data_IF_327111579165
#
_entry.id   IF_327111579165
#
_cell.length_a   1.000
_cell.length_b   1.000
_cell.length_c   1.000
_cell.angle_alpha   90.00
_cell.angle_beta   90.00
_cell.angle_gamma   90.00
#
_symmetry.space_group_name_H-M   'P 1'
#
loop_
_entity.id
_entity.type
_entity.pdbx_description
1 polymer ?
#
# COMPACT_ATOMS: atom_id res chain seq x y z
N UNK A 1 -19.23 -81.79 -59.37
CA UNK A 1 -17.98 -81.48 -59.69
C UNK A 1 -18.23 -79.84 -58.72
N UNK A 2 -18.20 -79.93 -57.31
CA UNK A 2 -18.42 -79.12 -56.06
C UNK A 2 -16.76 -78.51 -55.97
N UNK A 3 -16.92 -77.39 -56.35
CA UNK A 3 -15.78 -76.34 -55.55
C UNK A 3 -16.45 -75.12 -54.49
N UNK A 4 -15.67 -75.86 -53.51
CA UNK A 4 -16.51 -74.78 -51.71
C UNK A 4 -15.11 -73.75 -51.98
N UNK A 5 -15.55 -72.30 -52.21
CA UNK A 5 -15.17 -71.52 -52.01
C UNK A 5 -15.07 -71.29 -50.20
N UNK A 6 -13.76 -71.81 -49.95
CA UNK A 6 -12.81 -71.79 -48.28
C UNK A 6 -12.67 -70.15 -47.99
N UNK A 7 -13.52 -69.35 -47.59
CA UNK A 7 -13.22 -68.43 -46.91
C UNK A 7 -12.73 -68.73 -45.32
N UNK A 8 -11.02 -68.45 -45.49
CA UNK A 8 -10.62 -68.68 -44.57
C UNK A 8 -10.71 -67.04 -43.66
N UNK A 9 -11.01 -66.63 -42.97
CA UNK A 9 -11.34 -65.77 -41.58
C UNK A 9 -10.10 -65.93 -40.90
N UNK A 10 -8.85 -65.92 -41.03
CA UNK A 10 -8.17 -66.57 -40.13
C UNK A 10 -7.21 -64.72 -39.11
N UNK A 11 -7.98 -64.41 -38.65
CA UNK A 11 -7.38 -63.23 -37.93
C UNK A 11 -6.13 -63.74 -37.11
N UNK A 12 -4.91 -64.06 -37.65
CA UNK A 12 -4.02 -64.16 -36.73
C UNK A 12 -3.19 -63.44 -36.69
N UNK A 13 -4.13 -62.13 -35.71
CA UNK A 13 -2.75 -60.99 -34.92
C UNK A 13 -1.75 -61.48 -34.47
N UNK A 14 -1.17 -61.00 -35.37
CA UNK A 14 0.54 -61.17 -34.89
C UNK A 14 0.85 -60.57 -33.14
N UNK A 15 1.54 -61.18 -32.06
CA UNK A 15 1.53 -60.95 -30.89
C UNK A 15 2.38 -58.89 -30.72
N UNK A 16 2.99 -58.91 -31.41
CA UNK A 16 3.68 -57.57 -31.97
C UNK A 16 2.89 -56.87 -32.15
N UNK A 17 1.69 -56.78 -32.79
CA UNK A 17 0.55 -55.30 -33.10
C UNK A 17 -0.36 -55.46 -31.66
N UNK A 18 -0.32 -56.47 -31.20
CA UNK A 18 -1.68 -56.62 -30.27
C UNK A 18 -0.61 -55.56 -28.73
N UNK A 19 0.53 -55.94 -28.54
CA UNK A 19 1.21 -54.93 -27.94
C UNK A 19 1.66 -53.51 -28.40
N UNK A 20 1.78 -53.57 -29.32
CA UNK A 20 1.87 -51.68 -29.69
C UNK A 20 0.21 -51.26 -29.54
N UNK A 21 -0.67 -51.73 -29.65
CA UNK A 21 -1.99 -51.18 -29.65
C UNK A 21 -2.56 -51.08 -27.69
N UNK A 22 -2.33 -51.70 -27.25
CA UNK A 22 -2.39 -51.92 -25.90
C UNK A 22 -1.27 -50.85 -25.59
N UNK A 23 0.19 -50.47 -25.93
CA UNK A 23 1.02 -49.24 -25.60
C UNK A 23 0.34 -47.92 -26.11
N UNK A 24 -0.58 -47.99 -27.06
CA UNK A 24 -1.18 -46.94 -27.85
C UNK A 24 -2.07 -46.32 -26.94
N UNK A 25 -2.94 -47.47 -26.92
CA UNK A 25 -4.37 -47.24 -26.00
C UNK A 25 -4.01 -46.69 -24.71
N UNK A 26 -2.49 -46.76 -24.11
CA UNK A 26 -2.42 -46.45 -22.28
C UNK A 26 -1.60 -45.05 -22.29
N UNK A 27 -1.14 -44.81 -24.28
CA UNK A 27 -0.47 -43.46 -23.62
C UNK A 27 -1.68 -42.41 -24.25
N UNK A 28 -3.02 -42.61 -25.15
CA UNK A 28 -4.16 -42.13 -25.16
C UNK A 28 -4.56 -41.52 -23.77
N UNK A 29 -5.20 -42.79 -22.93
CA UNK A 29 -5.20 -42.08 -21.58
C UNK A 29 -4.72 -41.71 -21.05
N UNK A 30 -3.00 -41.91 -20.57
CA UNK A 30 -2.30 -41.00 -19.85
C UNK A 30 -1.69 -39.54 -20.48
N UNK A 31 -2.09 -39.09 -21.86
CA UNK A 31 -2.13 -37.74 -22.59
C UNK A 31 -3.18 -37.43 -21.77
N UNK A 32 -4.42 -37.38 -21.94
CA UNK A 32 -5.76 -37.39 -21.44
C UNK A 32 -5.85 -37.02 -20.19
N UNK A 33 -5.53 -38.01 -19.41
CA UNK A 33 -5.55 -37.58 -17.92
C UNK A 33 -4.07 -36.25 -18.02
N UNK A 34 -2.82 -36.05 -18.27
CA UNK A 34 -2.13 -35.14 -18.31
C UNK A 34 -2.33 -33.37 -18.69
N UNK A 35 -3.17 -34.25 -20.09
CA UNK A 35 -4.05 -33.26 -20.13
C UNK A 35 -4.85 -32.09 -19.63
N UNK A 36 -5.91 -32.92 -18.56
CA UNK A 36 -6.75 -32.56 -17.89
C UNK A 36 -5.92 -32.04 -16.74
N UNK A 37 -4.97 -32.51 -16.28
CA UNK A 37 -4.11 -32.08 -14.64
C UNK A 37 -3.40 -31.01 -15.12
N UNK A 38 -3.16 -30.45 -16.45
CA UNK A 38 -2.34 -29.47 -17.04
C UNK A 38 -3.36 -28.34 -16.92
N UNK A 39 -4.53 -28.24 -17.56
CA UNK A 39 -5.66 -27.70 -17.68
C UNK A 39 -6.33 -27.06 -16.18
N UNK A 40 -6.18 -28.06 -15.39
CA UNK A 40 -6.50 -28.18 -13.84
C UNK A 40 -5.51 -27.08 -13.28
N UNK A 41 -3.88 -27.49 -13.55
CA UNK A 41 -3.20 -26.79 -12.95
C UNK A 41 -3.33 -25.21 -13.40
N UNK A 42 -3.63 -24.74 -14.59
CA UNK A 42 -3.34 -24.29 -15.46
C UNK A 42 -4.93 -22.85 -14.65
N UNK A 43 -6.11 -23.80 -14.41
CA UNK A 43 -7.45 -22.72 -13.93
C UNK A 43 -6.85 -22.00 -12.30
N UNK A 44 -6.18 -23.20 -11.69
CA UNK A 44 -5.96 -22.95 -10.29
C UNK A 44 -5.32 -21.47 -10.01
N UNK A 45 -4.38 -21.71 -10.93
CA UNK A 45 -2.99 -20.63 -11.27
C UNK A 45 -3.98 -19.03 -11.08
N UNK A 46 -4.74 -19.31 -12.36
CA UNK A 46 -6.05 -18.49 -12.42
C UNK A 46 -6.68 -17.72 -11.40
N UNK A 47 -6.94 -18.69 -10.90
CA UNK A 47 -8.33 -18.21 -9.80
C UNK A 47 -7.36 -17.76 -8.55
N UNK A 48 -6.27 -18.44 -8.21
CA UNK A 48 -4.87 -18.28 -7.32
C UNK A 48 -4.62 -16.15 -8.03
N UNK A 49 -4.13 -15.97 -9.03
CA UNK A 49 -4.27 -14.98 -9.55
C UNK A 49 -5.67 -13.93 -9.25
N UNK A 50 -6.51 -13.84 -9.51
CA UNK A 50 -7.79 -13.34 -9.52
C UNK A 50 -7.82 -13.23 -8.23
N UNK A 51 -7.96 -14.18 -7.02
CA UNK A 51 -7.95 -13.63 -5.73
C UNK A 51 -6.95 -12.99 -5.23
N UNK A 52 -5.42 -13.01 -5.68
CA UNK A 52 -4.12 -12.02 -5.03
C UNK A 52 -4.71 -10.28 -5.92
N UNK A 53 -5.80 -10.37 -7.22
CA UNK A 53 -5.66 -9.19 -7.55
C UNK A 53 -7.06 -8.48 -6.40
N UNK A 54 -7.86 -9.26 -6.53
CA UNK A 54 -8.61 -8.58 -5.45
C UNK A 54 -8.11 -8.26 -3.76
N UNK A 55 -7.61 -9.28 -3.76
CA UNK A 55 -7.03 -8.36 -2.25
C UNK A 55 -6.26 -7.34 -2.50
N UNK A 56 -5.12 -7.42 -3.35
CA UNK A 56 -4.46 -5.93 -3.56
C UNK A 56 -5.29 -4.28 -3.89
N UNK A 57 -6.50 -4.43 -5.04
CA UNK A 57 -7.73 -3.99 -4.40
C UNK A 57 -8.12 -3.16 -3.61
N UNK A 58 -8.40 -4.42 -2.76
CA UNK A 58 -8.91 -4.01 -1.17
C UNK A 58 -8.22 -3.41 -0.49
N UNK A 59 -6.80 -3.69 -0.39
CA UNK A 59 -5.90 -3.21 0.02
C UNK A 59 -5.35 -1.64 -0.32
N UNK A 60 -5.78 -1.64 -1.45
CA UNK A 60 -5.35 -0.28 -2.27
C UNK A 60 -6.18 0.57 -1.64
N UNK A 61 -7.32 0.58 -1.26
CA UNK A 61 -8.76 1.13 -1.08
C UNK A 61 -8.43 1.62 0.12
N UNK A 62 -8.17 0.82 1.06
CA UNK A 62 -7.98 0.83 2.35
C UNK A 62 -7.04 1.89 2.25
N UNK A 63 -5.78 1.78 2.37
CA UNK A 63 -4.43 2.79 2.25
C UNK A 63 -4.91 4.09 1.55
N UNK A 64 -5.70 4.28 0.41
CA UNK A 64 -5.81 5.65 -0.01
C UNK A 64 -6.78 6.02 1.14
N UNK A 65 -7.84 5.25 1.49
CA UNK A 65 -8.76 6.06 2.84
C UNK A 65 -8.38 6.45 3.78
N UNK A 66 -6.84 5.88 4.29
CA UNK A 66 -6.29 5.73 5.07
C UNK A 66 -5.29 7.36 5.23
N UNK A 67 -4.62 7.39 4.11
CA UNK A 67 -4.32 8.10 3.49
C UNK A 67 -4.51 9.77 3.61
N UNK A 68 -6.21 9.32 3.24
CA UNK A 68 -7.07 10.87 2.70
C UNK A 68 -7.63 11.33 4.27
N UNK A 69 -7.66 10.23 5.16
CA UNK A 69 -7.87 10.67 6.93
C UNK A 69 -6.83 11.65 7.13
N UNK A 70 -5.54 10.92 7.32
CA UNK A 70 -4.38 11.20 7.44
C UNK A 70 -4.59 13.13 6.67
N UNK A 71 -4.33 13.00 5.60
CA UNK A 71 -3.97 14.25 5.08
C UNK A 71 -5.20 15.40 5.28
N UNK A 72 -6.67 14.99 5.74
CA UNK A 72 -7.29 15.24 6.49
C UNK A 72 -7.33 16.23 7.69
N UNK A 73 -6.56 15.37 8.81
CA UNK A 73 -5.95 15.99 9.97
C UNK A 73 -5.31 16.48 9.98
N UNK A 74 -3.89 16.33 8.97
CA UNK A 74 -2.73 17.23 9.08
C UNK A 74 -3.52 18.49 8.65
N UNK A 75 -4.86 19.06 7.48
CA UNK A 75 -4.89 20.06 6.93
C UNK A 75 -5.70 21.03 8.29
N UNK A 76 -6.28 20.25 9.21
CA UNK A 76 -6.52 20.36 10.55
C UNK A 76 -5.47 21.51 11.68
N UNK A 77 -4.55 20.65 11.60
CA UNK A 77 -3.75 21.05 12.66
C UNK A 77 -2.47 21.61 11.77
N UNK A 78 -2.42 22.28 10.64
CA UNK A 78 -2.13 23.28 9.77
C UNK A 78 -2.72 24.77 10.00
N UNK A 79 -3.53 24.33 9.87
CA UNK A 79 -4.97 25.36 10.08
C UNK A 79 -4.81 26.02 11.03
N UNK A 80 -5.00 25.28 12.75
CA UNK A 80 -4.43 25.40 14.13
C UNK A 80 -3.27 26.04 14.01
N UNK A 81 -2.08 25.96 14.01
CA UNK A 81 -0.23 26.21 13.97
C UNK A 81 -0.46 27.68 13.23
N UNK A 82 -1.53 27.73 11.80
CA UNK A 82 -1.50 29.41 11.41
C UNK A 82 -2.10 30.23 12.10
N UNK A 83 -3.53 29.79 12.97
CA UNK A 83 -4.01 30.40 13.94
C UNK A 83 -2.89 31.10 15.23
N UNK A 84 -2.08 30.22 16.20
CA UNK A 84 -1.37 30.07 16.59
C UNK A 84 -0.09 30.96 16.29
N UNK A 85 0.32 30.82 15.01
CA UNK A 85 0.86 32.04 14.61
C UNK A 85 0.55 33.48 14.68
N UNK A 86 -0.40 33.44 13.96
CA UNK A 86 -1.23 34.48 14.23
C UNK A 86 -1.33 35.50 15.60
N UNK A 87 -1.79 34.80 16.45
CA UNK A 87 -2.32 35.16 18.12
C UNK A 87 -0.35 35.48 18.43
N UNK A 88 0.35 34.83 18.34
CA UNK A 88 1.83 35.27 18.61
C UNK A 88 2.32 36.31 18.10
N UNK A 89 1.72 36.73 16.74
CA UNK A 89 2.36 37.79 16.35
C UNK A 89 1.49 38.68 16.96
N UNK A 90 0.52 39.16 16.92
CA UNK A 90 -0.43 39.96 17.78
C UNK A 90 0.31 40.49 19.24
N UNK A 91 0.71 39.71 19.84
CA UNK A 91 1.13 39.68 21.15
C UNK A 91 2.17 40.14 21.16
N UNK A 92 2.80 39.74 20.10
CA UNK A 92 4.38 40.08 19.75
C UNK A 92 4.35 42.05 19.40
N UNK A 93 3.73 42.04 18.92
CA UNK A 93 3.10 43.45 17.94
C UNK A 93 2.58 44.40 19.31
N UNK A 94 1.62 43.60 19.94
CA UNK A 94 1.08 44.41 21.39
C UNK A 94 2.12 45.05 22.08
N UNK A 95 3.03 43.71 22.89
CA UNK A 95 4.17 44.03 23.64
C UNK A 95 5.43 44.79 23.04
N UNK A 96 5.59 45.04 21.88
CA UNK A 96 6.50 46.19 21.41
C UNK A 96 5.93 47.54 21.63
N UNK A 97 4.39 47.39 21.12
CA UNK A 97 3.62 48.65 21.58
C UNK A 97 4.12 49.40 22.94
N UNK A 98 3.86 48.59 23.96
CA UNK A 98 3.83 49.01 25.21
C UNK A 98 5.56 48.92 25.48
N UNK A 99 6.25 48.42 25.11
CA UNK A 99 7.67 48.45 25.23
C UNK A 99 7.81 50.28 24.76
N UNK A 100 7.44 50.56 23.58
CA UNK A 100 7.61 51.44 23.27
C UNK A 100 6.69 53.06 23.80
N UNK A 101 5.97 53.02 24.24
CA UNK A 101 5.22 53.64 25.50
C UNK A 101 5.47 53.88 26.39
N UNK A 102 6.59 52.72 27.16
CA UNK A 102 7.01 52.92 28.62
C UNK A 102 8.34 53.32 28.28
N UNK A 103 9.08 53.67 26.55
CA UNK A 103 10.15 54.30 26.86
C UNK A 103 10.08 55.96 26.34
N UNK A 104 9.12 56.19 26.23
CA UNK A 104 8.41 57.39 25.84
C UNK A 104 8.27 58.06 27.26
N UNK A 105 7.77 57.12 28.13
CA UNK A 105 7.58 57.75 29.56
C UNK A 105 8.88 57.64 30.28
N UNK A 106 9.82 56.94 30.01
CA UNK A 106 10.89 56.65 31.00
C UNK A 106 12.05 57.97 30.25
N UNK A 107 11.63 58.79 28.87
CA UNK A 107 12.22 60.16 28.45
C UNK A 107 11.39 61.26 29.27
N UNK A 108 10.21 61.18 29.01
CA UNK A 108 9.57 62.46 30.30
C UNK A 108 9.72 61.97 31.62
N UNK A 109 10.20 60.91 32.27
CA UNK A 109 10.07 61.13 33.99
C UNK A 109 11.67 60.68 34.46
N UNK A 110 12.52 60.40 33.71
CA UNK A 110 13.96 60.19 34.18
C UNK A 110 14.02 58.77 34.97
N UNK A 111 13.02 58.03 34.68
CA UNK A 111 12.78 57.01 35.27
C UNK A 111 12.53 55.35 34.75
N UNK A 112 13.97 54.72 34.49
CA UNK A 112 13.77 53.19 34.05
C UNK A 112 12.89 52.41 34.08
N UNK A 113 12.24 52.10 32.95
CA UNK A 113 11.07 50.52 33.23
C UNK A 113 11.49 49.50 32.42
N UNK A 114 12.94 49.31 32.41
CA UNK A 114 12.84 47.97 31.25
C UNK A 114 12.47 46.65 31.70
N UNK A 115 11.75 46.55 30.92
CA UNK A 115 11.09 44.92 30.20
C UNK A 115 11.72 43.76 29.76
N UNK A 116 12.19 42.81 30.09
CA UNK A 116 13.54 42.11 29.41
C UNK A 116 13.18 41.50 28.25
N UNK A 117 14.14 41.45 27.07
CA UNK A 117 13.91 41.26 25.79
C UNK A 117 13.83 39.53 25.75
N UNK A 118 13.60 38.48 26.42
CA UNK A 118 13.38 37.54 26.62
C UNK A 118 11.91 37.22 26.09
N UNK A 119 11.01 38.42 26.36
CA UNK A 119 9.86 38.28 25.82
C UNK A 119 9.58 38.80 24.21
N UNK A 120 10.68 38.74 23.58
CA UNK A 120 10.48 39.32 22.21
C UNK A 120 10.80 37.99 21.24
N UNK A 121 11.44 36.97 21.42
CA UNK A 121 11.57 36.00 21.18
C UNK A 121 10.84 34.53 21.27
N UNK A 122 9.41 34.38 21.77
CA UNK A 122 8.94 33.31 22.20
C UNK A 122 9.61 32.07 21.16
N UNK A 123 9.61 32.07 20.00
CA UNK A 123 10.06 31.14 19.24
C UNK A 123 11.62 30.94 18.96
N UNK A 124 12.06 31.18 19.81
CA UNK A 124 13.49 30.31 19.84
C UNK A 124 14.01 29.61 21.05
N UNK A 125 12.60 29.32 21.68
CA UNK A 125 12.59 28.60 22.60
C UNK A 125 13.17 26.94 21.40
N UNK A 126 14.04 26.57 21.75
CA UNK A 126 14.49 25.01 21.48
C UNK A 126 13.15 24.36 21.09
N UNK A 127 12.81 24.19 20.00
CA UNK A 127 11.63 23.16 19.55
C UNK A 127 12.22 21.76 20.32
N UNK A 128 12.20 21.31 21.45
CA UNK A 128 12.87 20.16 21.79
C UNK A 128 11.60 18.72 21.08
N UNK A 129 12.28 19.04 19.61
CA UNK A 129 11.36 17.65 18.97
C UNK A 129 12.59 16.82 19.03
N UNK A 130 12.14 16.55 19.80
CA UNK A 130 13.51 14.93 20.31
C UNK A 130 13.00 14.07 18.93
N UNK A 131 13.79 13.32 18.71
CA UNK A 131 13.26 12.51 17.38
C UNK A 131 12.82 11.55 17.92
N UNK A 132 11.50 11.20 18.04
CA UNK A 132 10.78 9.94 18.79
C UNK A 132 11.59 8.83 18.62
N UNK A 133 11.99 8.15 19.31
CA UNK A 133 12.69 6.98 20.01
C UNK A 133 12.50 5.92 18.96
N UNK A 134 12.56 5.72 17.95
CA UNK A 134 11.90 4.44 16.97
C UNK A 134 11.59 3.48 18.16
N UNK A 135 10.34 2.78 18.10
CA UNK A 135 9.32 1.82 18.57
C UNK A 135 9.95 0.86 17.64
N UNK A 136 10.89 0.22 17.90
CA UNK A 136 11.31 -1.89 17.00
C UNK A 136 11.87 -1.45 16.00
#
# INVERSE_FOLDING_TARGET
MQQQVVVSSGSDSDPRYANLDDRKRKRMISNRESARRSRMRKQQHLDELIVQASNFQTENAHLTQRIDAVSQLYVGVASENNVLRAQMMELTDQLRSLNSVLQIIEEVSGLNMEISDTLLEPWQLPCLVEPAPNAF
#
